data_IF_657119285232
#
_entry.id   IF_657119285232
#
_cell.length_a   1.000
_cell.length_b   1.000
_cell.length_c   1.000
_cell.angle_alpha   90.00
_cell.angle_beta   90.00
_cell.angle_gamma   90.00
#
_symmetry.space_group_name_H-M   'P 1'
#
loop_
_entity.id
_entity.type
_entity.pdbx_description
1 polymer ?
#
# COMPACT_ATOMS: atom_id res chain seq x y z
N UNK A 1 -25.04 -38.59 -78.49
CA UNK A 1 -23.65 -38.20 -77.80
C UNK A 1 -23.68 -36.94 -77.81
N UNK A 2 -24.12 -36.51 -76.81
CA UNK A 2 -24.29 -37.06 -75.29
C UNK A 2 -23.24 -36.77 -74.24
N UNK A 3 -23.19 -35.94 -73.34
CA UNK A 3 -21.94 -35.60 -72.74
C UNK A 3 -22.10 -34.55 -71.91
N UNK A 4 -22.97 -34.25 -70.89
CA UNK A 4 -22.46 -33.16 -69.83
C UNK A 4 -20.88 -32.95 -68.76
N UNK A 5 -20.61 -31.74 -68.48
CA UNK A 5 -19.46 -31.83 -67.62
C UNK A 5 -19.37 -30.72 -67.07
N UNK A 6 -20.53 -30.19 -66.04
CA UNK A 6 -21.45 -28.94 -64.52
C UNK A 6 -19.39 -29.30 -64.18
N UNK A 7 -18.78 -28.14 -64.24
CA UNK A 7 -18.16 -27.72 -62.92
C UNK A 7 -18.77 -27.77 -62.04
N UNK A 8 -18.02 -28.18 -60.72
CA UNK A 8 -18.43 -28.20 -59.02
C UNK A 8 -18.78 -27.12 -58.47
N UNK A 9 -20.14 -26.81 -57.92
CA UNK A 9 -20.60 -25.59 -56.95
C UNK A 9 -20.00 -25.91 -55.97
N UNK A 10 -18.77 -24.87 -55.68
CA UNK A 10 -18.40 -23.69 -54.36
C UNK A 10 -19.51 -23.61 -53.69
N UNK A 11 -19.94 -24.55 -52.58
CA UNK A 11 -20.70 -23.30 -51.56
C UNK A 11 -20.19 -22.07 -51.33
N UNK A 12 -21.33 -20.91 -51.07
CA UNK A 12 -20.88 -19.89 -50.71
C UNK A 12 -21.16 -19.67 -49.51
N UNK A 13 -20.42 -19.07 -48.65
CA UNK A 13 -20.60 -19.05 -47.30
C UNK A 13 -22.30 -17.73 -47.41
N UNK A 14 -23.05 -18.32 -46.54
CA UNK A 14 -24.51 -17.78 -46.36
C UNK A 14 -23.71 -16.68 -45.33
N UNK A 15 -23.76 -15.58 -46.44
CA UNK A 15 -24.07 -14.27 -45.87
C UNK A 15 -25.38 -13.63 -45.37
N UNK A 16 -25.66 -13.55 -44.10
CA UNK A 16 -26.92 -13.20 -43.18
C UNK A 16 -27.46 -12.24 -44.38
N UNK A 17 -28.80 -11.94 -45.10
CA UNK A 17 -29.31 -10.95 -45.44
C UNK A 17 -29.53 -9.72 -44.81
N UNK A 18 -29.11 -8.78 -45.09
CA UNK A 18 -29.52 -7.08 -44.50
C UNK A 18 -30.97 -6.99 -43.87
N UNK A 19 -31.73 -7.77 -44.25
CA UNK A 19 -32.98 -7.72 -43.56
C UNK A 19 -33.38 -8.80 -42.38
N UNK A 20 -33.15 -10.09 -42.69
CA UNK A 20 -32.60 -10.69 -41.24
C UNK A 20 -31.56 -10.01 -40.40
N UNK A 21 -30.62 -9.24 -40.41
CA UNK A 21 -29.65 -8.51 -39.69
C UNK A 21 -30.32 -7.43 -38.98
N UNK A 22 -31.28 -6.87 -39.75
CA UNK A 22 -31.70 -5.73 -39.08
C UNK A 22 -33.15 -6.23 -38.11
N UNK A 23 -33.72 -7.44 -38.02
CA UNK A 23 -34.71 -7.83 -37.37
C UNK A 23 -33.88 -8.88 -36.56
N UNK A 24 -32.92 -9.29 -36.46
CA UNK A 24 -31.85 -9.63 -35.07
C UNK A 24 -31.61 -8.65 -34.22
N UNK A 25 -31.03 -7.55 -34.57
CA UNK A 25 -31.02 -5.96 -34.13
C UNK A 25 -32.05 -5.54 -33.18
N UNK A 26 -33.26 -5.71 -33.77
CA UNK A 26 -34.71 -4.95 -33.46
C UNK A 26 -34.95 -5.97 -32.51
N UNK A 27 -34.50 -7.45 -31.97
CA UNK A 27 -35.25 -8.25 -31.56
C UNK A 27 -34.64 -8.33 -30.48
N UNK A 28 -33.32 -8.33 -30.30
CA UNK A 28 -32.02 -7.51 -29.16
C UNK A 28 -32.40 -6.28 -28.49
N UNK A 29 -32.76 -5.36 -29.21
CA UNK A 29 -33.36 -4.28 -28.36
C UNK A 29 -34.53 -4.61 -27.98
N UNK A 30 -35.33 -4.99 -28.16
CA UNK A 30 -36.86 -5.52 -27.28
C UNK A 30 -36.36 -5.85 -26.39
N UNK A 31 -35.33 -7.01 -26.24
CA UNK A 31 -34.91 -8.32 -25.13
C UNK A 31 -34.57 -7.38 -24.18
N UNK A 32 -33.65 -6.15 -24.39
CA UNK A 32 -32.97 -5.55 -23.64
C UNK A 32 -33.81 -4.41 -22.84
N UNK A 33 -34.61 -3.57 -24.11
CA UNK A 33 -35.74 -2.99 -22.82
C UNK A 33 -36.67 -3.54 -21.54
N UNK A 34 -36.90 -5.11 -22.15
CA UNK A 34 -38.07 -6.02 -21.63
C UNK A 34 -37.22 -6.04 -20.09
N UNK A 35 -35.60 -6.21 -20.10
CA UNK A 35 -34.82 -6.53 -19.23
C UNK A 35 -34.94 -5.53 -18.27
N UNK A 36 -34.43 -4.15 -19.01
CA UNK A 36 -34.22 -3.15 -17.93
C UNK A 36 -35.58 -2.53 -17.52
N UNK A 37 -36.75 -2.95 -18.21
CA UNK A 37 -38.09 -2.59 -17.35
C UNK A 37 -38.34 -3.97 -15.94
N UNK A 38 -37.51 -5.44 -16.19
CA UNK A 38 -37.59 -6.24 -15.17
C UNK A 38 -36.80 -5.71 -14.13
N UNK A 39 -35.67 -5.41 -14.28
CA UNK A 39 -34.82 -4.49 -13.17
C UNK A 39 -34.96 -3.65 -12.62
N UNK A 40 -35.96 -2.65 -13.52
CA UNK A 40 -36.53 -1.66 -12.70
C UNK A 40 -37.41 -2.06 -11.60
N UNK A 41 -38.33 -3.19 -11.76
CA UNK A 41 -39.03 -3.55 -11.00
C UNK A 41 -38.72 -4.16 -9.66
N UNK A 42 -37.69 -4.73 -9.81
CA UNK A 42 -36.88 -5.70 -9.29
C UNK A 42 -37.04 -5.21 -7.48
N UNK A 43 -37.25 -6.01 -5.93
CA UNK A 43 -37.07 -5.28 -4.96
C UNK A 43 -36.15 -4.69 -4.56
N UNK A 44 -35.81 -3.79 -4.04
CA UNK A 44 -34.57 -3.24 -3.34
C UNK A 44 -33.54 -4.29 -2.70
N UNK A 45 -33.48 -5.53 -2.14
CA UNK A 45 -33.04 -6.14 -1.67
C UNK A 45 -32.46 -7.43 -2.31
N UNK A 46 -33.15 -7.06 -3.61
CA UNK A 46 -32.61 -8.23 -4.62
C UNK A 46 -31.63 -7.30 -5.59
N UNK A 47 -32.14 -6.15 -5.94
CA UNK A 47 -31.51 -5.19 -6.94
C UNK A 47 -29.90 -5.01 -5.93
N UNK A 48 -30.27 -4.71 -4.81
CA UNK A 48 -28.80 -5.04 -3.95
C UNK A 48 -27.66 -5.93 -4.11
N UNK A 49 -28.25 -7.17 -4.25
CA UNK A 49 -27.12 -8.39 -4.89
C UNK A 49 -26.90 -8.63 -6.21
N UNK A 50 -28.06 -7.78 -7.31
CA UNK A 50 -27.20 -7.78 -8.56
C UNK A 50 -26.01 -6.61 -8.41
N UNK A 51 -26.18 -5.40 -8.17
CA UNK A 51 -25.09 -4.90 -7.72
C UNK A 51 -24.20 -4.86 -7.03
N UNK A 52 -24.06 -6.02 -5.98
CA UNK A 52 -22.93 -5.93 -5.11
C UNK A 52 -21.94 -6.86 -5.80
N UNK A 53 -22.44 -8.16 -7.17
CA UNK A 53 -21.55 -8.61 -8.02
C UNK A 53 -20.95 -7.83 -8.90
N UNK A 54 -21.03 -6.42 -8.76
CA UNK A 54 -20.38 -5.35 -9.90
C UNK A 54 -19.03 -5.04 -9.30
N UNK A 55 -18.46 -4.41 -10.15
CA UNK A 55 -16.82 -4.12 -9.97
C UNK A 55 -17.14 -2.81 -8.95
N UNK A 56 -16.61 -2.56 -7.57
CA UNK A 56 -16.68 -1.63 -7.06
C UNK A 56 -16.76 0.00 -7.85
N UNK A 57 -15.55 0.02 -8.93
CA UNK A 57 -15.33 1.24 -9.91
C UNK A 57 -16.95 1.66 -10.80
N UNK A 58 -16.88 0.15 -11.42
CA UNK A 58 -18.06 0.24 -12.26
C UNK A 58 -19.29 0.83 -11.47
N UNK A 59 -19.78 0.42 -9.99
CA UNK A 59 -20.73 1.04 -9.29
C UNK A 59 -20.84 2.13 -9.06
N UNK A 60 -19.86 3.03 -9.04
CA UNK A 60 -19.57 4.60 -9.03
C UNK A 60 -19.67 5.46 -9.71
N UNK A 61 -18.96 4.93 -10.67
CA UNK A 61 -18.80 5.68 -11.86
C UNK A 61 -20.12 5.97 -12.65
N UNK A 62 -20.27 4.35 -13.13
CA UNK A 62 -21.52 4.21 -14.10
C UNK A 62 -22.96 4.19 -13.39
N UNK A 63 -23.17 2.89 -12.76
CA UNK A 63 -24.03 2.53 -12.09
C UNK A 63 -24.85 3.64 -11.42
N UNK A 64 -24.68 4.25 -10.64
CA UNK A 64 -24.69 5.70 -9.98
C UNK A 64 -25.55 6.75 -11.27
N UNK A 65 -25.47 6.82 -12.02
CA UNK A 65 -25.76 7.26 -13.10
C UNK A 65 -27.01 6.60 -13.56
N UNK A 66 -26.99 5.72 -13.98
CA UNK A 66 -28.37 4.84 -14.60
C UNK A 66 -29.59 5.64 -14.12
N UNK A 67 -30.38 5.79 -13.02
CA UNK A 67 -31.47 6.38 -12.37
C UNK A 67 -30.99 6.99 -11.19
N UNK A 68 -31.70 7.53 -10.45
CA UNK A 68 -32.07 7.98 -9.22
C UNK A 68 -32.17 7.03 -7.92
N UNK A 69 -33.16 5.87 -8.51
CA UNK A 69 -32.72 4.43 -7.92
C UNK A 69 -31.71 3.77 -7.52
N UNK A 70 -30.72 3.59 -8.28
CA UNK A 70 -29.50 3.09 -8.49
C UNK A 70 -28.97 4.05 -7.65
N UNK A 71 -28.98 5.42 -7.85
CA UNK A 71 -27.80 6.45 -6.98
C UNK A 71 -27.82 6.02 -5.38
N UNK A 72 -29.14 6.33 -5.10
CA UNK A 72 -29.24 6.28 -4.13
C UNK A 72 -28.78 4.80 -2.90
N UNK A 73 -29.07 3.52 -4.09
CA UNK A 73 -28.65 2.32 -3.62
C UNK A 73 -26.97 2.55 -3.54
N UNK A 74 -26.61 3.00 -4.44
CA UNK A 74 -24.67 3.22 -4.72
C UNK A 74 -23.94 4.40 -3.52
N UNK A 75 -24.85 5.11 -3.68
CA UNK A 75 -24.63 5.77 -2.20
C UNK A 75 -25.06 5.30 -0.63
N UNK A 76 -25.85 4.18 -0.35
CA UNK A 76 -26.40 3.91 0.54
C UNK A 76 -25.39 2.78 1.02
N UNK A 77 -25.26 2.87 2.44
CA UNK A 77 -24.62 1.84 3.36
C UNK A 77 -24.91 0.51 3.17
N UNK A 78 -26.16 -0.05 2.95
CA UNK A 78 -26.25 -1.24 2.77
C UNK A 78 -25.62 -2.31 1.61
N UNK A 79 -25.57 -1.75 0.50
CA UNK A 79 -24.49 -2.15 -0.61
C UNK A 79 -23.17 -2.66 -0.32
N UNK A 80 -22.72 -1.21 0.56
CA UNK A 80 -21.01 -1.48 0.64
C UNK A 80 -21.19 -2.48 1.66
N UNK A 81 -21.94 -2.66 2.95
CA UNK A 81 -21.64 -3.82 3.80
C UNK A 81 -21.88 -4.85 3.23
N UNK A 82 -22.87 -5.17 2.38
CA UNK A 82 -23.14 -6.24 1.39
C UNK A 82 -21.59 -7.18 0.98
N UNK A 83 -21.09 -5.93 -0.02
CA UNK A 83 -19.97 -6.47 -0.45
C UNK A 83 -18.87 -6.74 0.42
N UNK A 84 -19.03 -6.14 1.35
CA UNK A 84 -17.65 -5.89 2.77
C UNK A 84 -18.07 -7.40 3.38
N UNK A 85 -19.15 -7.83 3.75
CA UNK A 85 -19.26 -9.37 4.37
C UNK A 85 -19.21 -10.68 3.04
N UNK A 86 -19.79 -10.40 1.62
CA UNK A 86 -19.29 -11.56 0.75
C UNK A 86 -17.78 -11.77 0.60
N UNK A 87 -17.20 -10.67 0.66
CA UNK A 87 -15.35 -10.48 0.46
C UNK A 87 -14.58 -10.61 1.94
N UNK A 88 -15.15 -11.30 2.95
CA UNK A 88 -14.96 -11.17 4.13
C UNK A 88 -13.87 -10.11 4.66
N UNK A 89 -14.78 -8.66 4.83
CA UNK A 89 -13.77 -7.52 4.96
C UNK A 89 -14.49 -6.89 6.28
N UNK A 90 -15.49 -7.79 6.26
CA UNK A 90 -15.74 -7.12 8.35
C UNK A 90 -15.41 -8.43 9.04
N UNK A 91 -14.31 -7.54 10.20
CA UNK A 91 -13.75 -8.43 11.27
C UNK A 91 -15.07 -8.98 11.91
N UNK A 92 -14.86 -10.74 12.58
CA UNK A 92 -15.43 -10.69 13.60
C UNK A 92 -14.93 -10.21 14.87
N UNK A 93 -15.61 -9.43 15.39
CA UNK A 93 -15.85 -9.03 16.96
C UNK A 93 -15.90 -7.60 17.01
N UNK A 94 -15.65 -6.78 15.87
CA UNK A 94 -15.75 -4.77 16.01
C UNK A 94 -17.18 -4.55 15.13
N UNK A 95 -18.01 -5.14 15.90
CA UNK A 95 -19.46 -4.39 16.03
C UNK A 95 -19.54 -3.51 16.56
N UNK A 96 -18.39 -2.22 15.95
CA UNK A 96 -18.24 -0.77 16.25
C UNK A 96 -19.09 -0.26 15.47
N UNK A 97 -20.70 -0.38 15.83
CA UNK A 97 -21.74 1.00 15.90
C UNK A 97 -21.37 2.31 15.58
N UNK A 98 -20.98 2.65 14.50
CA UNK A 98 -21.15 4.27 13.38
C UNK A 98 -20.11 3.89 12.52
N UNK A 99 -20.48 2.80 11.08
CA UNK A 99 -19.58 3.17 9.92
C UNK A 99 -20.84 3.88 9.16
N UNK A 100 -20.96 5.49 9.14
CA UNK A 100 -21.36 6.50 8.78
C UNK A 100 -20.83 6.30 6.70
N UNK A 101 -19.69 5.42 6.64
CA UNK A 101 -18.92 5.75 5.31
C UNK A 101 -18.55 3.99 4.67
N UNK A 102 -19.44 3.07 4.84
CA UNK A 102 -19.24 1.65 4.35
C UNK A 102 -18.30 1.47 3.10
N UNK A 103 -18.76 2.45 1.91
CA UNK A 103 -17.99 3.00 0.70
C UNK A 103 -16.69 3.04 1.15
N UNK A 104 -16.49 4.01 2.11
CA UNK A 104 -15.39 4.44 2.16
C UNK A 104 -14.15 3.33 3.09
N UNK A 105 -14.81 2.90 3.89
CA UNK A 105 -14.45 1.48 4.44
C UNK A 105 -13.72 0.46 3.36
N UNK A 106 -15.02 0.42 2.87
CA UNK A 106 -14.90 -0.97 1.20
C UNK A 106 -13.10 -0.70 0.72
N UNK A 107 -13.36 0.43 0.27
CA UNK A 107 -12.26 1.08 -0.40
C UNK A 107 -10.96 0.75 0.13
N UNK A 108 -10.86 0.94 1.43
CA UNK A 108 -9.40 1.16 1.80
C UNK A 108 -9.14 -0.50 2.38
N UNK A 109 -10.21 -0.76 2.81
CA UNK A 109 -9.93 -2.43 3.40
C UNK A 109 -9.27 -3.20 1.74
N UNK A 110 -9.83 -3.00 0.77
CA UNK A 110 -9.61 -3.27 -0.54
C UNK A 110 -8.00 -2.94 -0.82
N UNK A 111 -7.43 -1.85 -0.58
CA UNK A 111 -6.28 -1.47 -0.98
C UNK A 111 -5.31 -1.42 0.00
N UNK A 112 -5.63 -1.57 0.92
CA UNK A 112 -4.73 -1.86 2.65
C UNK A 112 -3.70 -2.87 1.97
N UNK A 113 -2.41 -2.29 1.65
CA UNK A 113 -1.06 -2.94 1.81
C UNK A 113 0.15 -2.20 2.41
N UNK A 114 1.32 -2.70 1.72
CA UNK A 114 2.08 -1.80 2.32
C UNK A 114 2.41 -0.79 0.81
N UNK A 115 2.77 -0.26 1.13
CA UNK A 115 3.13 1.00 -0.17
C UNK A 115 4.96 1.06 -0.12
N UNK A 116 5.61 0.99 1.04
CA UNK A 116 6.89 0.66 0.21
C UNK A 116 7.54 0.03 -0.82
N UNK A 117 8.21 0.20 -1.19
CA UNK A 117 8.74 -1.04 -2.70
C UNK A 117 9.85 -1.43 -1.66
N UNK A 118 10.88 -2.29 -1.82
CA UNK A 118 11.44 -3.55 -0.91
C UNK A 118 11.53 -2.88 0.22
N UNK A 119 10.90 -3.45 1.15
CA UNK A 119 11.14 -3.19 2.26
C UNK A 119 12.07 -4.00 3.37
N UNK A 120 12.54 -5.37 2.99
CA UNK A 120 13.61 -5.88 3.50
C UNK A 120 15.29 -6.02 2.15
N UNK A 121 15.20 -5.34 1.73
CA UNK A 121 16.25 -5.81 0.92
C UNK A 121 16.48 -6.86 -0.86
N UNK A 122 15.09 -7.27 -0.30
CA UNK A 122 15.54 -8.53 -1.63
C UNK A 122 15.77 -7.91 -3.16
N UNK A 123 15.52 -6.78 -3.14
CA UNK A 123 15.99 -6.41 -4.78
C UNK A 123 17.23 -5.20 -4.30
N UNK A 124 18.00 -5.16 -3.52
CA UNK A 124 19.49 -4.69 -2.94
C UNK A 124 18.77 -3.52 -2.48
N UNK A 125 19.24 -2.30 -3.41
CA UNK A 125 18.93 -0.88 -2.72
C UNK A 125 17.46 -0.14 -3.56
N UNK A 126 16.85 -1.34 -4.80
CA UNK A 126 15.95 -0.93 -5.47
C UNK A 126 14.80 -0.02 -4.73
N UNK A 127 14.18 0.78 -5.39
CA UNK A 127 13.07 1.58 -4.83
C UNK A 127 13.30 2.58 -3.88
N UNK A 128 14.51 2.73 -3.16
CA UNK A 128 15.25 3.49 -2.55
C UNK A 128 15.46 4.57 -3.18
N UNK A 129 15.22 6.35 -2.68
CA UNK A 129 15.62 7.33 -3.15
C UNK A 129 16.88 7.81 -2.15
N UNK A 130 17.40 9.43 -2.62
CA UNK A 130 18.21 9.54 -1.41
C UNK A 130 19.17 8.72 -0.80
N UNK A 131 19.68 7.88 -1.01
CA UNK A 131 20.54 7.13 -0.52
C UNK A 131 21.79 7.43 -0.48
N UNK A 132 22.49 7.52 1.17
CA UNK A 132 23.63 7.99 1.36
C UNK A 132 24.23 6.96 1.84
N UNK A 133 25.83 7.11 1.68
CA UNK A 133 26.42 6.02 2.36
C UNK A 133 27.48 6.48 3.26
N UNK A 134 27.06 6.59 4.27
CA UNK A 134 28.54 6.57 5.11
C UNK A 134 29.45 5.57 5.60
N UNK A 135 30.78 5.86 5.66
CA UNK A 135 31.73 4.82 5.97
C UNK A 135 31.67 3.57 4.86
N UNK A 136 31.55 2.52 5.04
CA UNK A 136 31.63 1.36 3.67
C UNK A 136 30.27 1.04 3.51
N UNK A 137 29.36 2.27 3.52
CA UNK A 137 28.18 2.20 2.90
C UNK A 137 27.09 0.98 3.48
N UNK A 138 25.78 1.30 3.38
CA UNK A 138 24.56 0.05 3.12
C UNK A 138 25.10 -1.21 2.60
N UNK A 139 24.57 -2.26 3.19
CA UNK A 139 24.75 -3.66 2.89
C UNK A 139 23.50 -4.20 3.14
N UNK A 140 23.10 -5.42 1.99
CA UNK A 140 21.76 -6.40 2.45
C UNK A 140 22.50 -7.77 2.87
N UNK A 141 22.18 -7.95 3.79
CA UNK A 141 22.35 -9.35 4.77
C UNK A 141 21.37 -10.30 4.75
N UNK A 142 21.38 -11.20 4.79
CA UNK A 142 20.62 -12.19 5.73
C UNK A 142 20.52 -12.37 7.20
N UNK A 143 19.34 -12.76 7.26
CA UNK A 143 19.40 -13.08 8.79
C UNK A 143 19.14 -14.80 8.93
N UNK A 144 19.48 -14.74 10.29
CA UNK A 144 20.39 -14.11 11.39
C UNK A 144 21.30 -13.33 10.87
N UNK A 145 21.50 -12.06 11.60
CA UNK A 145 22.72 -11.46 11.19
C UNK A 145 24.26 -11.84 12.16
N UNK A 146 25.80 -11.08 11.46
CA UNK A 146 26.62 -11.86 12.14
C UNK A 146 26.29 -11.23 14.12
N UNK A 147 26.28 -12.03 14.73
CA UNK A 147 25.64 -11.40 16.09
C UNK A 147 24.45 -10.67 16.11
N UNK A 148 23.66 -10.65 15.51
CA UNK A 148 22.33 -10.47 15.86
C UNK A 148 21.53 -11.53 16.17
N UNK A 149 20.35 -11.07 16.51
CA UNK A 149 18.77 -12.32 16.79
C UNK A 149 18.09 -12.06 15.84
N UNK A 150 17.67 -13.26 15.78
CA UNK A 150 16.66 -13.40 14.64
C UNK A 150 15.11 -13.08 14.90
N UNK A 151 14.55 -12.45 13.37
CA UNK A 151 13.98 -11.77 13.70
C UNK A 151 12.33 -12.71 13.74
N UNK A 152 11.95 -12.90 14.50
CA UNK A 152 10.89 -14.21 14.94
C UNK A 152 9.15 -12.93 14.75
N UNK A 153 8.60 -11.94 14.22
CA UNK A 153 7.22 -11.53 14.18
C UNK A 153 7.05 -11.77 12.93
N UNK A 154 7.72 -12.02 11.95
CA UNK A 154 7.44 -12.29 10.60
C UNK A 154 8.06 -13.19 9.40
N UNK A 155 8.11 -14.60 9.98
CA UNK A 155 8.91 -15.65 8.68
C UNK A 155 8.92 -15.41 7.56
N UNK A 156 8.28 -14.55 6.78
CA UNK A 156 8.42 -13.84 5.61
C UNK A 156 10.09 -13.41 5.50
N UNK A 157 10.50 -12.35 6.66
CA UNK A 157 11.39 -11.77 6.39
C UNK A 157 12.42 -12.53 6.57
N UNK A 158 13.81 -12.38 5.58
CA UNK A 158 14.73 -12.88 5.68
C UNK A 158 16.01 -12.23 4.74
N UNK A 159 15.68 -10.91 4.69
CA UNK A 159 17.16 -10.11 4.99
C UNK A 159 17.01 -8.35 5.41
N UNK A 160 18.21 -7.83 5.88
CA UNK A 160 17.92 -6.64 6.14
C UNK A 160 18.88 -5.57 6.04
N UNK A 161 18.75 -4.43 6.10
CA UNK A 161 19.75 -3.06 5.52
C UNK A 161 20.57 -2.82 7.15
N UNK A 162 21.98 -3.21 6.40
CA UNK A 162 23.51 -2.74 7.75
C UNK A 162 23.50 -1.59 7.27
N UNK A 163 23.94 -0.86 8.13
CA UNK A 163 24.61 0.64 7.68
C UNK A 163 26.18 0.27 8.08
N UNK A 164 27.02 1.52 8.36
CA UNK A 164 28.03 1.55 8.57
C UNK A 164 28.67 2.44 9.64
N UNK A 165 29.66 2.71 9.80
CA UNK A 165 30.00 3.39 11.26
C UNK A 165 30.77 4.68 10.53
N UNK A 166 29.71 5.33 10.03
CA UNK A 166 28.87 6.80 9.93
C UNK A 166 27.72 6.66 8.89
N UNK A 167 27.28 7.60 9.16
CA UNK A 167 25.81 7.98 8.91
C UNK A 167 25.13 8.01 7.34
N UNK A 168 23.92 6.48 6.81
CA UNK A 168 23.63 5.95 6.34
C UNK A 168 22.27 6.04 6.30
N UNK A 169 22.12 7.01 5.11
CA UNK A 169 20.34 7.32 4.75
C UNK A 169 19.71 6.51 3.80
N UNK A 170 18.02 6.46 3.97
CA UNK A 170 17.57 5.96 2.59
C UNK A 170 15.99 6.49 2.87
N UNK A 171 15.43 6.80 1.57
CA UNK A 171 14.46 7.55 1.73
C UNK A 171 13.21 6.64 0.44
N UNK A 172 12.02 7.03 1.16
CA UNK A 172 11.33 6.70 -0.35
C UNK A 172 9.58 7.55 -0.09
N UNK A 173 9.66 8.09 -1.50
CA UNK A 173 8.55 9.17 -1.50
C UNK A 173 7.39 8.32 -2.16
N UNK A 174 5.93 8.03 -1.44
CA UNK A 174 4.93 7.28 -1.53
C UNK A 174 3.53 8.19 -2.14
N UNK A 175 3.30 7.79 -3.41
CA UNK A 175 2.39 9.42 -4.12
C UNK A 175 0.79 8.26 -3.89
N UNK A 176 0.15 8.76 -2.97
CA UNK A 176 -0.76 8.16 -2.35
C UNK A 176 -2.00 8.42 -3.67
N UNK A 177 -1.91 9.27 -4.38
CA UNK A 177 -3.00 8.96 -5.68
C UNK A 177 -2.34 8.13 -6.44
N UNK A 178 -1.32 7.83 -6.83
CA UNK A 178 -0.85 6.70 -7.48
C UNK A 178 -1.16 5.53 -7.22
N UNK A 179 -1.16 5.48 -5.87
CA UNK A 179 -1.44 4.44 -4.87
C UNK A 179 -3.21 3.69 -5.06
N UNK A 180 -3.83 5.05 -5.10
CA UNK A 180 -5.52 4.69 -5.57
C UNK A 180 -5.78 5.14 -4.77
N UNK A 181 -5.94 5.68 -3.63
CA UNK A 181 -6.04 6.66 -2.76
C UNK A 181 -5.99 8.52 -3.34
N UNK A 182 -7.65 8.45 -3.12
CA UNK A 182 -8.34 10.02 -4.26
C UNK A 182 -8.03 11.26 -3.25
N UNK A 183 -7.92 12.32 -4.26
CA UNK A 183 -7.64 13.61 -3.42
C UNK A 183 -8.82 13.91 -2.41
N UNK A 184 -10.20 13.71 -2.71
CA UNK A 184 -11.58 13.83 -1.85
C UNK A 184 -11.55 12.64 -0.23
N UNK A 185 -10.74 11.71 -0.83
CA UNK A 185 -10.62 10.63 0.58
C UNK A 185 -9.77 11.28 1.17
N UNK A 186 -8.50 11.60 0.32
CA UNK A 186 -8.01 12.44 1.34
C UNK A 186 -7.82 13.48 2.14
N UNK A 187 -8.48 14.27 1.94
CA UNK A 187 -8.83 15.29 2.13
C UNK A 187 -10.21 15.81 3.15
N UNK A 188 -11.20 14.87 2.87
CA UNK A 188 -12.73 14.81 3.69
C UNK A 188 -12.00 13.72 4.89
N UNK A 189 -12.05 12.19 4.20
CA UNK A 189 -12.25 11.04 5.33
C UNK A 189 -10.79 11.85 6.39
N UNK A 190 -9.34 11.62 5.63
CA UNK A 190 -8.06 11.83 6.19
C UNK A 190 -8.07 10.19 7.24
N UNK A 191 -8.14 9.41 6.23
CA UNK A 191 -7.76 7.32 6.83
C UNK A 191 -5.79 7.54 7.52
N UNK A 192 -6.28 7.27 8.24
CA UNK A 192 -5.30 7.06 9.39
C UNK A 192 -4.33 6.35 8.32
N UNK A 193 -2.87 6.94 8.16
CA UNK A 193 -1.55 6.51 7.77
C UNK A 193 -0.57 5.98 8.80
N UNK A 194 -0.54 4.90 8.80
CA UNK A 194 0.15 3.72 9.35
C UNK A 194 1.84 3.61 9.61
N UNK A 195 2.47 3.89 10.01
CA UNK A 195 4.02 3.91 9.90
C UNK A 195 4.79 2.41 10.27
N UNK A 196 5.09 1.96 9.65
CA UNK A 196 5.94 1.53 11.38
C UNK A 196 7.28 0.70 10.91
N UNK A 197 8.20 0.81 11.39
CA UNK A 197 10.09 0.17 10.49
C UNK A 197 10.51 -1.06 12.19
N UNK A 198 11.48 -1.71 11.88
CA UNK A 198 11.81 -2.40 12.54
C UNK A 198 13.39 -2.08 13.05
N UNK A 199 14.11 -2.19 13.97
CA UNK A 199 15.48 -1.57 13.85
C UNK A 199 15.76 -2.61 14.73
N UNK A 200 17.39 -2.99 15.14
CA UNK A 200 18.57 -3.53 15.91
C UNK A 200 19.33 -3.29 15.31
N UNK A 201 20.44 -3.67 17.05
CA UNK A 201 21.85 -3.78 16.48
C UNK A 201 22.69 -4.63 16.67
N UNK A 202 23.82 -5.21 16.82
CA UNK A 202 24.91 -6.21 16.97
C UNK A 202 24.81 -6.10 18.18
N UNK A 203 25.39 -7.43 19.07
CA UNK A 203 25.23 -7.47 20.50
C UNK A 203 27.21 -7.27 21.07
N UNK A 204 28.06 -6.92 20.10
CA UNK A 204 29.45 -6.26 19.70
C UNK A 204 29.47 -5.10 19.57
N UNK A 205 28.56 -4.06 19.27
CA UNK A 205 28.82 -2.45 18.83
C UNK A 205 27.40 -1.91 19.13
N UNK A 206 27.78 -0.75 19.34
CA UNK A 206 26.56 0.32 19.66
C UNK A 206 26.08 1.06 17.95
N UNK A 207 24.77 1.16 18.16
CA UNK A 207 24.57 1.79 16.85
C UNK A 207 23.02 2.65 17.27
N UNK A 208 23.24 3.87 16.26
CA UNK A 208 22.11 4.48 16.35
C UNK A 208 21.66 4.66 15.28
N UNK A 209 19.92 5.08 15.42
CA UNK A 209 18.94 4.83 14.27
C UNK A 209 18.28 6.45 14.32
N UNK A 210 17.34 6.67 13.26
CA UNK A 210 16.89 7.63 13.56
C UNK A 210 15.79 7.67 12.06
N UNK A 211 14.45 7.72 12.41
CA UNK A 211 13.34 7.51 11.46
C UNK A 211 12.90 8.87 11.40
N UNK A 212 12.42 9.63 10.45
CA UNK A 212 11.73 10.69 10.02
C UNK A 212 10.49 10.38 9.10
N UNK A 213 9.31 10.65 9.38
CA UNK A 213 8.70 10.70 8.68
C UNK A 213 7.40 11.67 8.29
N UNK A 214 7.01 12.28 6.87
CA UNK A 214 6.75 13.62 6.54
C UNK A 214 5.57 12.69 5.63
N UNK A 215 4.39 13.79 5.90
CA UNK A 215 3.44 14.03 5.28
C UNK A 215 3.47 15.46 4.40
N UNK A 216 3.52 14.99 2.96
CA UNK A 216 3.52 16.63 2.16
C UNK A 216 1.90 16.61 1.18
N UNK A 217 2.38 18.23 1.05
CA UNK A 217 0.97 18.47 0.18
C UNK A 217 1.90 18.27 -1.43
N UNK A 218 0.86 18.56 -2.23
CA UNK A 218 0.90 18.57 -3.70
C UNK A 218 2.50 19.06 -4.23
N UNK A 219 2.71 20.16 -3.84
CA UNK A 219 3.72 21.30 -3.72
C UNK A 219 5.08 20.74 -3.22
N UNK A 220 5.21 19.56 -2.62
CA UNK A 220 5.76 19.23 -1.16
C UNK A 220 6.54 19.89 0.07
N UNK A 221 5.39 21.03 0.45
CA UNK A 221 5.12 21.58 1.89
C UNK A 221 4.69 20.34 2.96
N UNK A 222 5.23 20.51 3.83
CA UNK A 222 5.65 19.64 4.67
C UNK A 222 4.22 19.91 5.39
N UNK A 223 3.44 19.14 5.64
CA UNK A 223 1.96 18.93 6.40
C UNK A 223 2.05 18.83 7.48
N UNK A 224 2.78 17.78 7.73
CA UNK A 224 3.13 17.35 9.24
C UNK A 224 4.44 16.33 8.98
N UNK A 225 5.52 16.41 10.34
CA UNK A 225 6.41 15.52 10.38
C UNK A 225 6.56 14.90 12.12
N UNK A 226 6.87 13.82 12.08
CA UNK A 226 6.76 12.77 13.14
C UNK A 226 8.60 12.50 12.84
N UNK A 227 9.99 12.82 14.10
CA UNK A 227 11.25 12.12 13.86
C UNK A 227 11.02 11.83 15.15
N UNK A 228 11.48 10.54 15.01
CA UNK A 228 12.13 9.76 16.30
C UNK A 228 13.55 10.77 17.24
N UNK A 229 14.04 11.10 16.48
CA UNK A 229 15.31 12.12 16.50
C UNK A 229 16.48 10.76 16.79
N UNK A 230 17.18 10.82 17.07
CA UNK A 230 18.58 9.97 17.25
C UNK A 230 18.52 8.91 18.51
N UNK A 231 17.96 7.47 18.31
CA UNK A 231 17.96 6.39 19.57
C UNK A 231 18.80 5.49 19.28
N UNK A 232 19.69 5.56 20.47
CA UNK A 232 20.43 4.66 20.88
C UNK A 232 19.79 3.17 20.94
N UNK A 233 20.18 2.00 19.88
CA UNK A 233 19.88 0.55 20.28
C UNK A 233 20.43 -0.09 20.97
N UNK A 234 19.69 -0.77 21.86
CA UNK A 234 19.98 -1.46 23.06
C UNK A 234 21.12 -2.14 22.19
N UNK A 235 21.86 -2.86 23.15
CA UNK A 235 23.06 -4.04 22.65
C UNK A 235 22.20 -5.58 23.49
N UNK A 236 21.36 -5.32 24.81
CA UNK A 236 20.88 -6.16 25.35
C UNK A 236 19.55 -6.33 25.37
N UNK A 237 18.70 -6.88 24.89
CA UNK A 237 17.44 -6.95 25.33
C UNK A 237 16.73 -8.09 25.87
N UNK A 238 16.03 -8.34 26.80
CA UNK A 238 15.67 -9.40 26.49
C UNK A 238 14.20 -10.18 25.79
N UNK A 239 13.94 -9.34 25.26
CA UNK A 239 12.92 -9.50 23.99
C UNK A 239 13.08 -9.84 22.46
N UNK A 240 14.32 -10.08 22.26
CA UNK A 240 14.42 -10.53 20.54
C UNK A 240 15.41 -9.68 20.46
N UNK A 241 15.89 -8.51 20.19
CA UNK A 241 16.99 -7.61 19.79
C UNK A 241 16.44 -6.68 18.94
N UNK A 242 15.11 -6.92 18.10
CA UNK A 242 13.99 -6.02 17.48
C UNK A 242 13.41 -5.56 18.11
N UNK A 243 13.08 -3.85 17.65
CA UNK A 243 11.89 -3.27 18.20
C UNK A 243 11.37 -2.60 16.85
N UNK A 244 10.48 -2.63 17.13
CA UNK A 244 9.24 -1.97 16.57
C UNK A 244 9.01 -0.45 16.65
N UNK A 245 8.62 0.73 16.02
CA UNK A 245 8.94 2.19 15.73
C UNK A 245 6.98 1.89 15.07
N UNK A 246 6.25 2.29 15.57
CA UNK A 246 4.73 2.31 15.13
C UNK A 246 4.27 3.64 15.74
N UNK A 247 3.96 4.32 14.09
CA UNK A 247 3.32 5.73 13.82
C UNK A 247 1.71 5.90 13.37
N UNK A 248 0.86 5.83 13.97
CA UNK A 248 -0.41 5.95 13.72
C UNK A 248 -0.86 7.83 13.65
N UNK A 249 -1.27 8.00 12.20
CA UNK A 249 -1.55 9.31 11.89
C UNK A 249 -2.86 9.93 11.81
N UNK A 250 -3.89 10.06 12.47
CA UNK A 250 -4.92 10.72 12.05
C UNK A 250 -4.59 12.42 11.37
N UNK A 251 -4.30 12.87 10.20
CA UNK A 251 -3.93 13.96 9.73
C UNK A 251 -2.83 14.56 11.07
N UNK A 252 -1.82 14.06 11.47
CA UNK A 252 -0.85 14.09 12.60
C UNK A 252 -0.69 15.09 13.20
N UNK A 253 -1.44 14.79 14.54
CA UNK A 253 -0.92 15.33 15.21
C UNK A 253 -0.47 14.78 16.41
N UNK A 254 0.51 15.20 16.68
CA UNK A 254 1.64 14.82 17.98
C UNK A 254 1.35 16.16 18.64
N UNK A 255 0.94 15.48 19.77
CA UNK A 255 1.27 16.22 21.14
C UNK A 255 2.84 16.14 21.53
N UNK A 256 3.92 17.46 21.45
CA UNK A 256 4.99 18.05 21.76
C UNK A 256 5.72 18.86 21.56
N UNK A 257 4.56 20.34 21.17
CA UNK A 257 5.23 21.34 19.89
C UNK A 257 4.35 22.74 20.32
N UNK A 258 4.36 23.56 20.42
CA UNK A 258 3.66 24.71 20.80
C UNK A 258 2.43 25.07 19.78
N UNK A 259 1.67 25.52 20.12
CA UNK A 259 0.07 26.00 19.89
C UNK A 259 0.32 27.00 18.41
N UNK A 260 -0.58 26.72 17.57
CA UNK A 260 -0.87 27.59 16.20
C UNK A 260 -2.39 27.14 15.93
N UNK A 261 -3.10 28.66 15.91
CA UNK A 261 -4.66 28.22 15.71
C UNK A 261 -4.92 27.98 14.31
N UNK A 262 -6.49 26.61 14.38
CA UNK A 262 -7.22 26.49 13.89
C UNK A 262 -7.30 26.26 11.97
N UNK A 263 -7.32 25.10 11.73
CA UNK A 263 -7.92 24.40 9.95
C UNK A 263 -7.84 25.92 9.10
N UNK A 264 -7.10 25.66 8.36
CA UNK A 264 -6.47 25.84 6.89
C UNK A 264 -6.55 24.57 6.16
N UNK A 265 -7.66 23.89 5.35
CA UNK A 265 -7.74 22.91 5.19
C UNK A 265 -6.64 23.44 3.84
N UNK A 266 -5.24 23.06 4.09
CA UNK A 266 -4.37 22.68 2.84
C UNK A 266 -5.09 21.72 2.54
N UNK A 267 -4.64 21.89 1.31
CA UNK A 267 -5.17 20.34 0.48
C UNK A 267 -4.27 19.28 0.49
N UNK A 268 -4.59 17.86 1.16
CA UNK A 268 -3.45 16.69 1.24
C UNK A 268 -3.38 16.64 -0.01
N UNK A 269 -2.34 17.05 -0.74
CA UNK A 269 -1.71 16.64 -2.10
C UNK A 269 -0.82 15.52 -1.66
N UNK A 270 -1.27 14.40 -1.98
CA UNK A 270 -0.56 13.26 -2.94
C UNK A 270 0.59 12.71 -2.47
N UNK A 271 1.31 13.22 -1.39
CA UNK A 271 2.65 13.10 -1.21
C UNK A 271 2.93 12.39 0.55
N UNK A 272 3.36 10.85 0.76
CA UNK A 272 3.82 10.81 1.73
C UNK A 272 5.35 10.33 1.64
N UNK A 273 6.47 11.19 2.32
CA UNK A 273 7.51 10.98 2.51
C UNK A 273 8.24 9.93 3.81
N UNK A 274 8.79 9.01 3.58
CA UNK A 274 9.62 8.30 4.70
C UNK A 274 10.64 8.16 4.46
N UNK A 275 11.63 8.70 5.51
CA UNK A 275 13.15 8.74 5.35
C UNK A 275 13.74 7.97 6.54
N UNK A 276 14.98 7.24 6.33
CA UNK A 276 15.38 6.17 7.16
C UNK A 276 16.62 6.64 7.13
N UNK A 277 17.27 6.81 8.38
CA UNK A 277 18.75 6.97 9.07
C UNK A 277 18.86 6.68 9.92
N UNK A 278 20.50 5.78 10.08
CA UNK A 278 21.17 4.89 10.51
C UNK A 278 22.72 4.83 11.04
N UNK A 279 22.54 4.87 11.83
CA UNK A 279 24.14 5.14 12.19
C UNK A 279 24.75 3.99 12.58
N UNK A 280 25.80 3.46 12.30
CA UNK A 280 26.40 2.27 13.22
C UNK A 280 27.63 2.98 14.05
N UNK A 281 27.71 3.18 15.63
CA UNK A 281 29.05 3.45 16.15
C UNK A 281 30.34 2.01 16.45
N UNK A 282 30.61 2.11 15.61
CA UNK A 282 32.31 0.79 15.89
C UNK A 282 33.04 1.89 16.79
N UNK A 283 33.10 1.61 18.04
CA UNK A 283 33.81 2.08 19.00
C UNK A 283 34.92 0.85 18.96
N UNK A 284 36.07 1.27 18.55
CA UNK A 284 37.40 1.07 18.63
C UNK A 284 38.16 2.40 18.71
N UNK A 285 38.29 3.23 20.25
CA UNK A 285 39.14 3.50 21.08
C UNK A 285 38.83 4.04 22.58
N UNK A 286 39.44 3.31 23.77
CA UNK A 286 40.45 3.65 24.45
C UNK A 286 40.44 4.60 25.41
N UNK A 287 40.12 4.23 26.91
CA UNK A 287 40.64 4.93 27.74
C UNK A 287 41.38 3.80 28.96
N UNK A 288 42.45 4.06 29.03
CA UNK A 288 43.15 3.73 29.75
C UNK A 288 43.50 1.70 30.48
N UNK A 289 44.52 1.40 29.62
CA UNK A 289 45.28 0.13 30.12
C UNK A 289 46.09 -0.76 29.31
N UNK A 290 47.32 -1.10 29.84
CA UNK A 290 48.00 -1.66 29.14
C UNK A 290 47.68 -3.06 29.13
N UNK A 291 47.40 -3.98 28.21
CA UNK A 291 47.98 -5.37 27.74
C UNK A 291 47.86 -5.72 26.23
N UNK A 292 48.53 -5.90 26.00
CA UNK A 292 49.10 -6.53 24.29
C UNK A 292 48.03 -7.95 24.44
N UNK A 293 47.51 -7.89 22.87
CA UNK A 293 46.99 -9.03 21.92
C UNK A 293 46.58 -8.58 20.60
N UNK A 294 46.96 -8.84 19.58
CA UNK A 294 46.70 -8.74 18.09
C UNK A 294 45.29 -9.23 17.52
N UNK A 295 44.15 -8.73 17.21
CA UNK A 295 42.81 -9.75 17.03
C UNK A 295 42.89 -9.14 15.46
N UNK A 296 43.21 -9.90 14.87
CA UNK A 296 43.48 -10.16 13.12
C UNK A 296 42.29 -9.63 11.85
N UNK A 297 41.87 -8.85 11.53
CA UNK A 297 40.95 -8.82 10.37
C UNK A 297 41.30 -9.49 9.01
N UNK A 298 40.86 -10.51 9.08
CA UNK A 298 41.46 -11.46 8.11
C UNK A 298 40.91 -10.80 6.35
N UNK A 299 42.13 -11.02 5.42
CA UNK A 299 42.29 -10.13 4.34
C UNK A 299 41.06 -11.48 3.29
N UNK A 300 40.20 -11.33 2.82
CA UNK A 300 39.65 -12.49 1.88
C UNK A 300 40.17 -11.60 0.80
N UNK A 301 40.95 -12.81 -0.21
CA UNK A 301 41.78 -12.78 -1.10
C UNK A 301 41.29 -12.88 -2.56
N UNK A 302 41.62 -11.67 -3.45
CA UNK A 302 41.59 -11.47 -5.18
C UNK A 302 41.57 -12.92 -5.11
N UNK A 303 41.06 -13.12 -6.78
CA UNK A 303 41.15 -13.28 -7.91
C UNK A 303 41.54 -12.41 -8.90
#
# INVERSE_FOLDING_TARGET
>A
MDGDGDPESMGQPEEASPEEACTEERREDEEEEAAAAYLAELPEPLLLRVLAELPAAELVQACRLVCLRWKELVDGAPLWLLKCQQEGLVPEGDADEERDHWQQFYFLSKRRRNLLRNPCGEEDLEGWCDVEHGGDGWRVEELPGDSGVEFTHDDSVKKYFASSFEWCRKAQIIDLQAEGYWEELLDTTQPAIVVKDWYSGRTDAGCLYELTVRLLSEHEDVLAEFTSGQVAVPQDSDDGGWIEVSLQGRGLSGRGGTLGSPAVAHRLGSGARVVQSWYFCGETQLETGHCTGAGRWGRARRA
#
